data_IF_442952747397
#
_entry.id   IF_442952747397
#
_cell.length_a   1.000
_cell.length_b   1.000
_cell.length_c   1.000
_cell.angle_alpha   90.00
_cell.angle_beta   90.00
_cell.angle_gamma   90.00
#
_symmetry.space_group_name_H-M   'P 1'
#
loop_
_entity.id
_entity.type
_entity.pdbx_description
1 polymer ?
#
# COMPACT_ATOMS: atom_id res chain seq x y z
N UNK A 1 -11.82 5.21 19.27
CA UNK A 1 -12.04 5.89 17.59
C UNK A 1 -11.42 5.72 16.80
N UNK A 2 -12.42 5.63 15.77
CA UNK A 2 -12.04 5.00 14.35
C UNK A 2 -10.83 6.33 14.10
N UNK A 3 -10.12 6.07 12.88
CA UNK A 3 -9.46 7.04 12.24
C UNK A 3 -9.85 7.51 11.05
N UNK A 4 -9.38 8.93 10.84
CA UNK A 4 -10.16 10.17 9.90
C UNK A 4 -9.48 10.53 8.95
N UNK A 5 -9.83 10.81 8.15
CA UNK A 5 -9.06 11.54 6.62
C UNK A 5 -9.86 12.48 6.73
N UNK A 6 -9.29 14.00 5.94
CA UNK A 6 -9.65 15.17 5.64
C UNK A 6 -8.62 15.65 4.54
N UNK A 7 -8.98 15.92 3.05
CA UNK A 7 -8.46 16.78 2.70
C UNK A 7 -7.82 18.01 2.76
N UNK A 8 -6.80 18.38 3.09
CA UNK A 8 -5.69 20.01 3.57
C UNK A 8 -4.86 20.69 1.82
N UNK A 9 -5.20 19.77 1.22
CA UNK A 9 -4.64 20.57 -0.21
C UNK A 9 -5.59 20.22 -1.39
N UNK A 10 -5.23 20.45 -2.89
CA UNK A 10 -5.72 19.88 -4.41
C UNK A 10 -4.68 21.01 -4.78
N UNK A 11 -4.28 19.95 -5.55
CA UNK A 11 -2.72 20.57 -6.64
C UNK A 11 -2.83 20.16 -7.91
N UNK A 12 -2.43 20.52 -9.16
CA UNK A 12 -2.51 20.13 -9.97
C UNK A 12 -1.33 18.70 -10.55
N UNK A 13 -0.65 18.62 -9.66
CA UNK A 13 0.02 17.11 -9.54
C UNK A 13 -0.06 15.99 -8.04
N UNK A 14 -0.96 16.75 -7.28
CA UNK A 14 -0.96 15.89 -6.24
C UNK A 14 -1.70 16.16 -5.00
N UNK A 15 -2.53 15.54 -4.56
CA UNK A 15 -3.59 15.98 -3.48
C UNK A 15 -2.53 15.89 -2.32
N UNK A 16 -3.07 16.37 -1.01
CA UNK A 16 -2.45 16.31 0.19
C UNK A 16 -3.82 15.97 1.17
N UNK A 17 -3.77 14.84 2.28
CA UNK A 17 -4.12 14.72 2.96
C UNK A 17 -3.84 14.74 4.98
N UNK A 18 -4.34 15.21 5.71
CA UNK A 18 -4.18 14.59 6.48
C UNK A 18 -5.52 13.33 7.65
N UNK A 19 -4.42 12.31 8.15
CA UNK A 19 -5.20 11.41 8.46
C UNK A 19 -4.87 10.82 10.36
N UNK A 20 -5.69 11.25 10.62
CA UNK A 20 -5.83 10.97 12.39
C UNK A 20 -5.81 9.68 12.41
N UNK A 21 -4.56 8.93 13.24
CA UNK A 21 -4.53 8.08 13.61
C UNK A 21 -4.53 7.75 15.05
N UNK A 22 -6.39 7.82 15.99
CA UNK A 22 -5.80 7.31 16.75
C UNK A 22 -5.48 8.64 18.27
N UNK A 23 -5.45 10.18 17.35
CA UNK A 23 -4.64 11.28 17.89
C UNK A 23 -3.31 11.75 17.50
N UNK A 24 -2.48 10.94 16.62
CA UNK A 24 -1.49 10.63 15.96
C UNK A 24 -2.04 11.11 14.03
N UNK A 25 -1.49 12.95 13.82
CA UNK A 25 -1.64 13.09 12.59
C UNK A 25 -0.38 12.57 11.80
N UNK A 26 -0.84 12.29 10.74
CA UNK A 26 0.70 12.37 9.74
C UNK A 26 -0.43 12.97 8.66
N UNK A 27 0.54 13.20 7.55
CA UNK A 27 0.25 13.64 6.18
C UNK A 27 0.48 12.43 5.09
N UNK A 28 -0.30 12.62 4.11
CA UNK A 28 -0.47 11.63 2.71
C UNK A 28 -0.38 12.58 1.39
N UNK A 29 0.48 12.09 0.51
CA UNK A 29 0.81 12.99 -0.63
C UNK A 29 0.41 11.73 -1.89
N UNK A 30 -1.17 12.00 -2.13
CA UNK A 30 -1.82 11.34 -3.29
C UNK A 30 -0.66 11.78 -4.65
N UNK A 31 -0.36 11.08 -5.55
CA UNK A 31 0.48 11.92 -6.87
C UNK A 31 1.12 10.60 -7.85
N UNK A 32 0.86 11.16 -9.51
CA UNK A 32 1.53 10.34 -10.23
C UNK A 32 2.51 10.86 -10.56
N UNK A 33 2.38 12.40 -10.15
CA UNK A 33 3.42 13.12 -10.62
C UNK A 33 5.14 12.57 -10.56
N UNK A 34 6.34 12.81 -11.19
CA UNK A 34 7.86 12.23 -10.81
C UNK A 34 8.64 13.63 -9.93
N UNK A 35 8.16 14.73 -10.32
CA UNK A 35 8.68 15.68 -9.46
C UNK A 35 7.97 15.57 -8.02
N UNK A 36 7.07 15.53 -8.02
CA UNK A 36 6.29 15.54 -6.18
C UNK A 36 7.33 13.97 -5.64
N UNK A 37 7.34 13.12 -6.30
CA UNK A 37 7.62 11.44 -6.07
C UNK A 37 9.13 11.97 -5.64
N UNK A 38 10.28 12.32 -6.54
CA UNK A 38 11.19 13.06 -5.94
C UNK A 38 11.70 13.74 -4.75
N UNK A 39 10.77 15.01 -5.27
CA UNK A 39 10.43 16.18 -3.55
C UNK A 39 10.31 15.39 -2.49
N UNK A 40 9.55 14.33 -2.42
CA UNK A 40 9.23 13.66 -1.25
C UNK A 40 10.34 12.64 -0.56
N UNK A 41 11.03 12.01 -1.78
CA UNK A 41 12.09 11.21 -0.95
C UNK A 41 13.19 12.22 -0.75
N UNK A 42 13.37 13.36 -1.46
CA UNK A 42 14.41 14.53 -0.94
C UNK A 42 14.26 14.80 0.51
N UNK A 43 12.51 14.79 0.43
CA UNK A 43 12.14 15.83 1.88
C UNK A 43 12.82 14.65 2.78
N UNK A 44 12.05 14.11 2.76
CA UNK A 44 11.81 12.39 3.94
C UNK A 44 13.42 12.22 3.91
N UNK A 45 14.24 11.99 3.26
CA UNK A 45 15.65 11.77 3.67
C UNK A 45 16.70 12.84 3.85
N UNK A 46 16.16 14.17 4.06
CA UNK A 46 16.70 15.24 4.66
C UNK A 46 16.51 15.51 6.28
N UNK A 47 14.95 14.82 6.73
CA UNK A 47 14.30 14.47 7.62
C UNK A 47 14.84 13.29 8.48
N UNK A 48 15.49 12.28 7.66
CA UNK A 48 16.04 11.46 8.42
C UNK A 48 17.58 11.41 8.59
N UNK A 49 18.15 12.23 8.64
CA UNK A 49 19.82 12.55 9.28
C UNK A 49 19.73 12.84 10.67
N UNK A 50 18.32 13.63 10.91
CA UNK A 50 17.94 14.29 12.41
C UNK A 50 17.19 12.58 13.14
N UNK A 51 17.11 11.33 12.84
CA UNK A 51 16.93 10.37 13.29
C UNK A 51 17.98 9.81 14.13
N UNK A 52 18.23 8.62 14.92
CA UNK A 52 19.32 8.04 15.42
C UNK A 52 18.95 6.67 15.40
N UNK A 53 18.30 6.46 14.36
CA UNK A 53 18.35 5.20 13.39
C UNK A 53 18.28 5.05 12.14
N UNK A 54 18.56 4.46 11.48
CA UNK A 54 18.55 3.91 9.90
C UNK A 54 17.58 4.13 9.06
N UNK A 55 17.02 4.55 8.06
CA UNK A 55 15.75 4.78 7.64
C UNK A 55 15.36 3.56 7.71
N UNK A 56 13.96 3.95 7.71
CA UNK A 56 12.96 2.39 8.22
C UNK A 56 11.58 3.24 7.61
N UNK A 57 11.06 2.18 6.27
CA UNK A 57 10.08 2.54 5.18
C UNK A 57 8.67 1.82 5.28
N UNK A 58 8.19 2.17 5.49
CA UNK A 58 6.72 1.08 5.77
C UNK A 58 6.23 1.35 3.73
N UNK A 59 6.11 -0.07 3.52
CA UNK A 59 5.64 -0.23 1.80
C UNK A 59 4.11 -1.08 1.79
N UNK A 60 3.37 -0.96 1.37
CA UNK A 60 2.45 -1.77 0.66
C UNK A 60 2.18 -1.51 -0.92
N UNK A 61 1.89 -2.05 -1.50
CA UNK A 61 1.46 -2.15 -3.10
C UNK A 61 -0.34 -3.13 -2.93
N UNK A 62 -1.01 -1.77 -4.18
CA UNK A 62 -1.69 -2.37 -4.18
C UNK A 62 -2.47 -2.38 -6.06
N UNK A 63 -3.23 -3.51 -5.99
CA UNK A 63 -3.28 -3.45 -8.04
C UNK A 63 -5.08 -3.94 -7.68
N UNK A 64 -5.83 -3.16 -9.09
CA UNK A 64 -7.21 -3.83 -9.32
C UNK A 64 -7.20 -5.64 -9.86
N UNK A 65 -8.25 -6.27 -9.08
CA UNK A 65 -8.16 -7.74 -9.47
C UNK A 65 -8.58 -8.03 -11.07
N UNK A 66 -7.87 -9.06 -11.60
CA UNK A 66 -8.55 -9.56 -13.11
C UNK A 66 -10.11 -9.73 -13.27
N UNK A 67 -10.86 -9.24 -13.75
CA UNK A 67 -12.24 -9.08 -13.41
C UNK A 67 -13.20 -8.26 -12.27
N UNK A 68 -12.43 -7.32 -12.08
CA UNK A 68 -12.97 -6.27 -11.64
C UNK A 68 -14.30 -5.56 -12.69
N UNK A 69 -15.64 -5.78 -12.09
CA UNK A 69 -16.86 -4.95 -12.87
C UNK A 69 -17.56 -3.94 -12.48
N UNK A 70 -16.91 -2.88 -12.29
CA UNK A 70 -17.92 -1.77 -11.66
C UNK A 70 -19.35 -2.24 -11.66
N UNK A 71 -20.03 -2.50 -11.03
CA UNK A 71 -20.95 -3.25 -10.41
C UNK A 71 -22.00 -3.09 -11.90
N UNK A 72 -21.81 -4.87 -12.33
CA UNK A 72 -22.55 -5.07 -13.58
C UNK A 72 -24.05 -4.02 -13.53
N UNK A 73 -24.61 -3.30 -13.97
CA UNK A 73 -26.39 -3.41 -14.20
C UNK A 73 -27.36 -4.42 -13.48
N UNK A 74 -28.06 -4.25 -12.75
CA UNK A 74 -29.03 -5.85 -12.33
C UNK A 74 -29.62 -6.58 -13.59
N UNK A 75 -29.05 -7.37 -14.41
CA UNK A 75 -29.14 -8.37 -15.24
C UNK A 75 -30.86 -8.46 -14.81
N UNK A 76 -31.83 -7.47 -15.89
CA UNK A 76 -33.24 -7.88 -15.76
C UNK A 76 -33.46 -9.33 -16.38
N UNK A 77 -33.80 -10.12 -15.77
CA UNK A 77 -34.31 -11.58 -16.45
C UNK A 77 -35.86 -11.29 -16.65
N UNK A 78 -35.73 -10.55 -17.77
CA UNK A 78 -37.17 -10.53 -18.87
C UNK A 78 -36.93 -12.01 -18.88
N UNK A 79 -37.97 -13.02 -18.42
CA UNK A 79 -38.28 -14.49 -18.49
C UNK A 79 -39.16 -14.04 -19.93
N UNK A 80 -38.47 -14.23 -20.85
CA UNK A 80 -39.21 -14.56 -22.37
C UNK A 80 -38.53 -14.91 -23.06
N UNK A 81 -38.91 -15.91 -23.75
CA UNK A 81 -38.37 -17.24 -24.44
C UNK A 81 -37.68 -18.51 -24.98
N UNK A 82 -37.94 -19.37 -25.05
CA UNK A 82 -37.14 -20.34 -25.33
C UNK A 82 -35.64 -21.25 -25.88
N UNK A 83 -35.24 -22.06 -25.19
CA UNK A 83 -34.09 -22.38 -25.89
C UNK A 83 -33.12 -22.57 -27.24
N UNK A 84 -32.81 -22.04 -27.77
CA UNK A 84 -32.04 -22.34 -29.17
C UNK A 84 -30.27 -21.83 -28.82
N UNK A 85 -29.85 -23.33 -29.22
CA UNK A 85 -28.82 -23.36 -28.96
C UNK A 85 -27.63 -22.52 -29.68
N UNK A 86 -27.04 -22.10 -29.10
CA UNK A 86 -25.72 -20.91 -29.60
C UNK A 86 -24.31 -21.83 -28.87
N UNK A 87 -23.99 -22.63 -29.78
CA UNK A 87 -22.84 -22.75 -29.53
C UNK A 87 -21.71 -21.47 -29.25
N UNK A 88 -21.17 -21.06 -28.73
CA UNK A 88 -20.34 -19.82 -28.86
C UNK A 88 -18.97 -20.76 -28.84
N UNK A 89 -18.61 -20.81 -29.99
CA UNK A 89 -17.34 -20.89 -30.56
C UNK A 89 -16.19 -20.25 -30.51
N UNK A 90 -16.16 -19.21 -29.25
CA UNK A 90 -15.57 -18.46 -28.57
C UNK A 90 -14.72 -19.31 -27.92
N UNK A 91 -12.67 -19.03 -28.55
CA UNK A 91 -12.37 -19.74 -27.05
C UNK A 91 -12.01 -19.53 -26.01
N UNK A 92 -11.70 -20.06 -24.70
CA UNK A 92 -11.84 -19.33 -23.50
C UNK A 92 -10.62 -18.68 -23.44
N UNK A 93 -10.93 -17.66 -23.40
CA UNK A 93 -9.70 -16.38 -23.49
C UNK A 93 -9.25 -16.94 -21.73
N UNK A 94 -7.94 -17.50 -21.94
CA UNK A 94 -7.84 -17.58 -20.21
C UNK A 94 -7.00 -16.34 -19.88
N UNK A 95 -7.93 -15.41 -19.04
CA UNK A 95 -7.85 -14.55 -17.65
C UNK A 95 -6.78 -14.91 -16.98
N UNK A 96 -5.67 -15.64 -16.96
CA UNK A 96 -5.14 -15.82 -16.04
C UNK A 96 -3.65 -14.80 -15.94
N UNK A 97 -4.00 -13.63 -15.83
CA UNK A 97 -2.88 -12.28 -15.45
C UNK A 97 -3.06 -12.26 -14.62
N UNK A 98 -1.35 -12.49 -13.37
CA UNK A 98 -1.98 -12.05 -12.28
C UNK A 98 -1.45 -10.31 -12.37
N UNK A 99 -2.39 -9.63 -11.98
CA UNK A 99 -2.32 -8.01 -12.04
C UNK A 99 -1.06 -7.19 -11.64
N UNK A 100 -0.01 -6.47 -12.43
CA UNK A 100 0.85 -5.78 -11.76
C UNK A 100 0.27 -5.11 -10.97
N UNK A 101 1.79 -4.15 -9.95
CA UNK A 101 0.99 -2.84 -9.26
C UNK A 101 0.17 -1.87 -10.14
N UNK A 102 -0.73 -1.37 -9.34
CA UNK A 102 -1.18 -0.48 -9.60
C UNK A 102 -1.14 0.95 -9.08
N UNK A 103 -0.77 0.74 -7.33
CA UNK A 103 -0.27 2.06 -6.91
C UNK A 103 0.66 1.24 -5.88
N UNK A 104 2.31 2.13 -5.62
CA UNK A 104 3.07 2.15 -4.35
C UNK A 104 2.67 2.82 -3.37
N UNK A 105 2.39 2.32 -1.96
CA UNK A 105 2.64 3.38 -0.76
C UNK A 105 3.75 3.71 -0.16
N UNK A 106 4.35 4.61 0.29
CA UNK A 106 5.70 4.55 1.12
C UNK A 106 5.34 5.78 2.41
N UNK A 107 5.98 5.11 3.26
CA UNK A 107 6.00 5.68 4.52
C UNK A 107 7.45 6.05 5.43
N UNK A 108 7.85 7.06 5.69
CA UNK A 108 8.91 7.54 6.38
C UNK A 108 8.17 8.94 7.74
N UNK A 109 8.39 8.01 8.48
CA UNK A 109 7.72 9.04 9.74
C UNK A 109 6.28 9.28 9.78
N UNK A 110 5.96 10.65 9.71
CA UNK A 110 4.56 10.95 9.52
C UNK A 110 4.65 11.48 8.33
N UNK A 111 5.12 10.93 7.60
CA UNK A 111 4.74 11.17 6.11
C UNK A 111 4.52 10.45 4.99
N UNK A 112 3.63 9.59 4.61
CA UNK A 112 3.36 8.99 3.89
C UNK A 112 3.42 9.35 2.07
N UNK A 113 3.13 8.18 1.23
CA UNK A 113 2.74 9.16 -0.13
C UNK A 113 2.68 7.54 -0.73
N UNK A 114 1.25 8.55 -1.60
CA UNK A 114 0.78 6.83 -2.28
C UNK A 114 1.12 7.25 -3.76
N UNK A 115 1.67 6.71 -4.37
CA UNK A 115 2.23 6.88 -5.93
C UNK A 115 1.48 6.05 -6.83
N UNK A 116 0.73 6.98 -7.76
CA UNK A 116 -0.45 6.13 -8.38
C UNK A 116 0.30 5.57 -9.85
N UNK A 117 1.00 4.60 -9.41
CA UNK A 117 2.15 3.80 -11.06
C UNK A 117 1.16 3.41 -12.10
N UNK A 118 0.11 3.16 -12.38
CA UNK A 118 -0.81 3.12 -13.41
C UNK A 118 -0.97 4.19 -14.04
N UNK A 119 -0.74 6.10 -13.30
CA UNK A 119 -1.42 7.01 -13.94
C UNK A 119 0.64 7.70 -14.32
N UNK A 120 1.58 6.94 -13.16
CA UNK A 120 2.77 7.81 -13.52
C UNK A 120 3.79 7.01 -15.30
N UNK A 121 3.70 8.15 -16.18
CA UNK A 121 4.76 8.03 -17.55
C UNK A 121 5.95 7.26 -17.39
N UNK A 122 6.54 8.03 -16.48
CA UNK A 122 7.97 7.30 -15.86
C UNK A 122 8.07 8.03 -14.34
N UNK A 123 8.90 6.79 -13.93
CA UNK A 123 9.06 6.62 -12.51
C UNK A 123 10.43 7.33 -12.72
N UNK A 124 10.54 8.41 -11.29
CA UNK A 124 12.47 9.04 -11.61
C UNK A 124 13.22 7.89 -10.83
N UNK A 125 14.34 8.01 -11.61
CA UNK A 125 15.67 7.27 -10.88
C UNK A 125 16.15 7.21 -9.64
N UNK A 126 15.63 8.39 -8.53
CA UNK A 126 16.02 8.68 -7.02
C UNK A 126 14.56 7.72 -6.58
N UNK A 127 13.61 7.39 -6.80
CA UNK A 127 12.56 6.51 -6.50
C UNK A 127 13.41 5.02 -6.48
N UNK A 128 13.78 4.62 -7.60
CA UNK A 128 14.64 3.46 -7.92
C UNK A 128 15.81 3.30 -7.40
N UNK A 129 16.32 3.77 -7.07
CA UNK A 129 17.63 3.93 -6.08
C UNK A 129 17.09 4.08 -4.67
N UNK A 130 16.14 4.81 -4.25
CA UNK A 130 15.35 4.78 -2.71
C UNK A 130 15.31 3.19 -2.76
N UNK A 131 13.82 2.27 -3.68
CA UNK A 131 13.77 1.33 -3.38
C UNK A 131 15.10 0.22 -3.06
N UNK A 132 15.76 0.40 -3.95
CA UNK A 132 16.93 -0.36 -4.13
C UNK A 132 18.02 -0.40 -3.14
N UNK A 133 18.00 0.71 -2.40
CA UNK A 133 19.09 0.73 -1.22
C UNK A 133 18.97 0.09 -0.17
N UNK A 134 19.65 -0.90 0.16
CA UNK A 134 20.04 -1.77 0.93
C UNK A 134 20.46 -1.66 2.43
N UNK A 135 20.52 -0.13 2.71
CA UNK A 135 20.82 0.58 3.63
C UNK A 135 19.79 1.05 4.98
N UNK A 136 18.41 0.71 3.74
CA UNK A 136 17.17 1.24 4.20
C UNK A 136 16.35 -0.13 4.60
N UNK A 137 15.43 0.02 5.93
CA UNK A 137 14.74 -1.27 6.24
C UNK A 137 13.44 -0.91 5.74
N UNK A 138 12.92 -1.65 4.70
CA UNK A 138 11.74 -1.72 4.18
C UNK A 138 11.16 -2.86 5.26
N UNK A 139 9.35 -2.40 5.29
CA UNK A 139 8.91 -3.08 5.82
C UNK A 139 7.20 -3.64 5.47
N UNK A 140 6.62 -4.43 5.78
CA UNK A 140 5.45 -4.57 5.65
C UNK A 140 4.35 -5.62 5.93
N UNK A 141 3.15 -6.06 6.02
CA UNK A 141 2.75 -7.29 6.68
C UNK A 141 1.87 -7.74 5.12
N UNK A 142 1.54 -8.90 5.01
CA UNK A 142 1.06 -9.79 4.23
C UNK A 142 2.31 -9.43 2.40
N UNK A 143 3.55 -8.87 2.26
CA UNK A 143 3.76 -8.26 1.41
C UNK A 143 4.71 -9.48 0.23
N UNK A 144 4.18 -10.78 0.74
CA UNK A 144 5.34 -11.68 -0.21
C UNK A 144 4.66 -11.34 -1.88
N UNK A 145 3.98 -11.26 -2.01
CA UNK A 145 3.56 -10.98 -3.52
C UNK A 145 4.40 -9.28 -3.99
N UNK A 146 4.88 -8.40 -3.69
CA UNK A 146 4.69 -6.99 -3.27
C UNK A 146 5.68 -6.66 -4.37
N UNK A 147 7.17 -6.98 -3.87
CA UNK A 147 8.30 -7.24 -4.45
C UNK A 147 7.85 -7.96 -6.17
N UNK A 148 7.49 -8.83 -6.71
CA UNK A 148 7.43 -9.33 -7.65
C UNK A 148 6.06 -8.89 -8.54
N UNK A 149 5.12 -8.02 -7.80
CA UNK A 149 3.93 -7.21 -8.55
C UNK A 149 4.77 -5.77 -9.02
N UNK A 150 5.61 -5.19 -8.10
CA UNK A 150 6.35 -4.18 -8.72
C UNK A 150 7.40 -4.42 -9.55
N UNK A 151 8.43 -5.42 -9.44
CA UNK A 151 9.04 -6.12 -10.60
C UNK A 151 8.51 -5.99 -11.91
N UNK A 152 7.31 -6.83 -12.02
CA UNK A 152 6.45 -7.24 -13.20
C UNK A 152 5.85 -5.71 -13.76
N UNK A 153 5.54 -4.84 -12.75
CA UNK A 153 5.04 -3.41 -13.44
C UNK A 153 5.93 -3.29 -14.32
N UNK A 154 4.96 -1.96 -15.34
CA UNK A 154 5.73 -1.42 -16.29
C UNK A 154 7.03 -1.04 -16.00
N UNK A 155 7.21 0.15 -14.88
CA UNK A 155 8.07 0.57 -14.78
C UNK A 155 9.04 -0.19 -14.08
N UNK A 156 9.13 -2.33 -13.69
CA UNK A 156 10.13 -2.81 -13.79
C UNK A 156 11.05 -2.18 -12.42
N UNK A 157 10.17 -2.23 -10.77
CA UNK A 157 10.54 -1.33 -9.92
C UNK A 157 10.99 -2.40 -9.15
N UNK A 158 12.74 -3.13 -8.89
CA UNK A 158 12.99 -3.39 -7.68
C UNK A 158 12.77 -3.01 -6.31
N UNK A 159 12.89 -3.90 -4.98
CA UNK A 159 13.05 -3.33 -3.81
C UNK A 159 13.76 -4.32 -3.34
N UNK A 160 14.60 -3.50 -2.52
CA UNK A 160 15.58 -4.42 -1.46
C UNK A 160 14.38 -5.27 -0.44
N UNK A 161 15.85 -5.96 0.37
CA UNK A 161 14.80 -6.90 1.01
C UNK A 161 13.61 -6.09 2.05
N UNK A 162 12.22 -6.74 1.29
CA UNK A 162 10.93 -6.26 2.40
C UNK A 162 10.72 -7.48 3.54
N UNK A 163 10.66 -6.35 4.65
CA UNK A 163 10.33 -7.53 6.44
C UNK A 163 9.69 -7.42 6.04
N UNK A 164 8.99 -8.72 5.85
CA UNK A 164 7.48 -8.76 6.99
C UNK A 164 7.08 -8.74 8.31
N UNK A 165 6.72 -7.86 8.59
CA UNK A 165 6.44 -7.45 9.97
C UNK A 165 6.65 -8.94 11.17
N UNK A 166 5.18 -9.36 10.42
CA UNK A 166 4.67 -10.63 11.48
C UNK A 166 5.92 -11.84 12.42
N UNK A 167 6.98 -12.16 11.37
CA UNK A 167 7.84 -12.57 11.54
C UNK A 167 9.07 -12.06 12.79
N UNK A 168 8.85 -10.72 13.07
CA UNK A 168 9.59 -9.68 13.85
C UNK A 168 9.22 -9.44 14.96
N UNK A 169 7.54 -9.05 14.99
CA UNK A 169 6.89 -8.20 15.91
C UNK A 169 6.24 -9.33 17.00
N UNK A 170 6.96 -8.93 18.17
CA UNK A 170 6.15 -9.44 19.27
C UNK A 170 4.61 -9.55 19.95
N UNK A 171 4.06 -10.82 20.12
CA UNK A 171 3.10 -10.28 21.15
C UNK A 171 3.55 -9.85 22.91
N UNK A 172 2.27 -9.63 23.46
CA UNK A 172 2.17 -9.13 24.28
C UNK A 172 2.55 -9.95 25.64
N UNK A 173 2.59 -11.27 25.24
CA UNK A 173 3.68 -12.22 26.45
C UNK A 173 5.14 -12.45 25.94
N UNK A 174 6.04 -11.40 24.72
CA UNK A 174 7.25 -10.91 24.56
C UNK A 174 7.22 -12.38 23.35
N UNK A 175 6.90 -13.68 23.24
CA UNK A 175 6.97 -14.43 22.02
C UNK A 175 7.01 -13.62 20.87
N UNK A 176 8.30 -14.04 20.26
CA UNK A 176 8.78 -13.27 18.97
C UNK A 176 8.04 -14.16 17.99
N UNK A 177 7.09 -13.95 17.60
CA UNK A 177 6.05 -14.16 16.24
C UNK A 177 4.53 -13.91 16.36
N UNK A 178 4.61 -13.06 15.52
CA UNK A 178 2.75 -12.57 15.25
C UNK A 178 2.00 -13.59 13.84
N UNK A 179 3.09 -14.86 13.64
CA UNK A 179 2.80 -14.72 12.15
C UNK A 179 1.10 -15.47 11.60
N UNK A 180 0.78 -15.52 12.23
CA UNK A 180 -0.88 -16.26 12.54
C UNK A 180 -1.99 -14.96 12.46
N UNK A 181 -1.19 -13.66 12.76
CA UNK A 181 -1.98 -13.13 13.45
C UNK A 181 -2.53 -11.64 12.15
N UNK A 182 -3.53 -11.22 11.75
CA UNK A 182 -4.12 -10.52 10.82
C UNK A 182 -3.12 -8.77 11.30
N UNK A 183 -3.63 -7.98 10.14
CA UNK A 183 -2.97 -6.62 10.36
C UNK A 183 -3.71 -5.78 11.56
N UNK A 184 -5.09 -6.15 11.88
CA UNK A 184 -5.88 -5.54 12.93
C UNK A 184 -5.11 -6.37 14.59
N UNK A 185 -5.20 -7.34 14.48
CA UNK A 185 -4.43 -8.02 16.06
C UNK A 185 -3.08 -7.63 16.33
N UNK A 186 -2.11 -7.09 15.17
CA UNK A 186 -1.23 -6.64 15.19
C UNK A 186 -0.87 -5.44 15.66
N UNK A 187 -2.04 -4.60 15.17
CA UNK A 187 -2.03 -2.98 15.30
C UNK A 187 -2.30 -2.83 17.10
N UNK A 188 -3.69 -3.68 16.98
CA UNK A 188 -4.21 -3.71 18.50
C UNK A 188 -3.34 -4.04 19.71
N UNK A 189 -2.46 -5.22 19.18
CA UNK A 189 -1.28 -5.91 20.18
C UNK A 189 -0.05 -4.84 20.62
N UNK A 190 0.22 -4.63 19.32
CA UNK A 190 1.37 -3.41 20.06
C UNK A 190 1.79 -1.84 19.51
N UNK A 191 0.60 -1.42 19.00
CA UNK A 191 -0.17 0.01 18.88
C UNK A 191 -1.07 0.44 20.18
N UNK A 192 -1.77 -0.90 20.24
CA UNK A 192 -3.31 -0.39 21.37
C UNK A 192 -4.42 0.29 20.85
N UNK A 193 -4.47 0.17 19.60
CA UNK A 193 -5.42 1.10 18.59
C UNK A 193 -6.58 -0.21 17.95
N UNK A 194 -7.73 -0.05 19.03
CA UNK A 194 -9.19 -0.75 18.41
C UNK A 194 -9.17 -0.51 17.28
N UNK A 195 -10.55 -1.11 16.32
CA UNK A 195 -11.27 -0.85 15.24
C UNK A 195 -10.43 -0.11 14.18
N UNK A 196 -8.80 -0.21 14.04
CA UNK A 196 -8.42 -0.55 12.81
C UNK A 196 -8.90 -1.52 11.91
N UNK A 197 -9.34 -1.76 10.93
CA UNK A 197 -9.75 -2.67 10.08
C UNK A 197 -9.46 -2.13 8.40
N UNK A 198 -9.03 -3.02 7.54
CA UNK A 198 -8.47 -3.05 6.30
C UNK A 198 -10.09 -3.77 5.83
N UNK A 199 -10.51 -3.35 4.70
CA UNK A 199 -11.96 -3.59 4.41
C UNK A 199 -11.73 -4.59 3.20
N UNK A 200 -11.45 -5.59 3.04
CA UNK A 200 -11.36 -6.33 2.00
C UNK A 200 -12.14 -5.91 0.65
N UNK A 201 -13.42 -5.13 0.84
CA UNK A 201 -14.22 -4.59 -0.28
C UNK A 201 -13.31 -3.27 -0.92
N UNK A 202 -12.47 -2.34 -0.17
CA UNK A 202 -11.77 -1.48 -0.44
C UNK A 202 -10.19 -2.14 -1.17
N UNK A 203 -9.74 -3.38 -0.20
CA UNK A 203 -8.90 -3.98 -1.29
C UNK A 203 -9.02 -4.26 -2.19
N UNK A 204 -9.95 -5.14 -2.47
CA UNK A 204 -10.67 -5.49 -4.23
C UNK A 204 -10.98 -4.41 -5.25
N UNK A 205 -10.80 -3.12 -4.33
CA UNK A 205 -11.44 -1.89 -5.61
C UNK A 205 -10.32 -1.67 -6.75
N UNK A 206 -11.19 -0.82 -7.54
CA UNK A 206 -10.30 -0.17 -8.85
C UNK A 206 -9.29 0.83 -8.48
N UNK A 207 -8.29 -0.14 -8.11
CA UNK A 207 -7.03 1.12 -7.71
C UNK A 207 -6.59 1.56 -8.85
N UNK A 208 -6.97 1.33 -10.08
CA UNK A 208 -6.57 2.35 -11.47
C UNK A 208 -7.60 3.56 -11.68
N UNK A 209 -8.58 3.93 -10.74
CA UNK A 209 -9.18 4.88 -10.82
C UNK A 209 -8.01 6.06 -10.89
N UNK A 210 -8.73 7.36 -11.61
CA UNK A 210 -7.57 8.50 -11.28
C UNK A 210 -7.79 9.40 -9.77
N UNK A 211 -8.71 9.58 -9.76
CA UNK A 211 -9.40 9.62 -7.99
C UNK A 211 -9.62 8.70 -6.95
N UNK A 212 -8.85 8.69 -6.45
CA UNK A 212 -8.88 7.25 -5.38
C UNK A 212 -9.96 8.16 -4.10
N UNK A 213 -10.77 7.20 -3.62
CA UNK A 213 -11.46 7.65 -2.84
C UNK A 213 -10.82 7.49 -1.59
N UNK A 214 -11.41 8.20 -0.63
CA UNK A 214 -11.46 8.38 0.86
C UNK A 214 -11.12 6.91 1.72
N UNK A 215 -11.47 6.03 1.44
CA UNK A 215 -11.51 4.72 2.08
C UNK A 215 -10.35 4.24 1.92
N UNK A 216 -9.83 4.09 0.01
CA UNK A 216 -8.57 3.67 -0.72
C UNK A 216 -7.50 4.48 0.32
N UNK A 217 -7.42 5.43 0.43
CA UNK A 217 -6.73 6.77 0.72
C UNK A 217 -6.27 6.36 2.13
N UNK A 218 -7.14 6.19 2.86
CA UNK A 218 -7.24 6.12 4.18
C UNK A 218 -6.56 4.85 4.42
N UNK A 219 -7.21 3.34 4.16
CA UNK A 219 -6.40 1.92 4.11
C UNK A 219 -4.96 2.30 3.39
N UNK A 220 -4.62 2.34 2.50
CA UNK A 220 -3.69 2.05 1.72
C UNK A 220 -2.47 3.12 2.58
N UNK A 221 -2.83 3.87 3.28
CA UNK A 221 -1.63 5.10 4.05
C UNK A 221 -1.84 4.86 5.53
N UNK A 222 -3.00 4.16 6.37
CA UNK A 222 -3.13 3.18 7.89
C UNK A 222 -1.66 1.83 7.39
N UNK A 223 -1.97 1.55 6.70
CA UNK A 223 -1.05 0.08 6.47
C UNK A 223 0.57 0.49 6.42
N UNK A 224 1.08 1.63 5.94
CA UNK A 224 1.95 1.84 5.71
C UNK A 224 2.76 2.43 6.99
N UNK A 225 1.85 3.48 7.26
CA UNK A 225 2.00 3.90 8.14
C UNK A 225 2.19 3.49 9.70
N UNK A 226 1.19 2.25 10.04
CA UNK A 226 1.12 0.97 10.98
C UNK A 226 2.40 0.46 11.19
N UNK A 227 2.92 -0.09 9.92
CA UNK A 227 3.98 -1.09 9.53
C UNK A 227 5.50 -0.14 9.82
N UNK A 228 5.53 1.14 9.61
CA UNK A 228 6.73 2.10 9.93
C UNK A 228 6.71 2.39 11.05
N UNK A 229 5.70 2.18 12.25
CA UNK A 229 5.66 2.85 13.71
C UNK A 229 6.00 1.56 14.05
N UNK A 230 5.32 0.25 13.90
CA UNK A 230 5.66 -0.91 14.29
C UNK A 230 7.66 -1.15 14.39
N UNK A 231 7.74 -1.03 12.82
CA UNK A 231 9.27 -1.44 12.74
C UNK A 231 10.52 -0.60 13.76
N UNK A 232 9.47 0.81 13.99
CA UNK A 232 10.74 1.27 14.65
C UNK A 232 10.32 0.99 16.32
N UNK A 233 9.58 0.75 16.89
CA UNK A 233 9.01 0.24 17.85
C UNK A 233 10.01 -0.84 18.27
N UNK A 234 9.83 -2.08 17.40
CA UNK A 234 11.09 -2.61 17.20
C UNK A 234 12.36 -3.05 17.19
N UNK A 235 12.62 -1.54 16.65
CA UNK A 235 14.20 -0.99 16.34
C UNK A 235 14.42 -2.75 14.82
N UNK A 236 13.86 -2.92 13.98
CA UNK A 236 14.00 -3.65 12.93
C UNK A 236 14.96 -3.66 12.16
N UNK A 237 15.58 -2.26 12.56
CA UNK A 237 16.91 -1.88 11.42
C UNK A 237 17.57 -2.84 12.16
N UNK A 238 18.11 -3.08 13.48
CA UNK A 238 19.11 -4.33 13.70
C UNK A 238 19.13 -5.29 13.55
N UNK A 239 18.19 -6.18 12.83
CA UNK A 239 17.56 -7.50 12.56
C UNK A 239 18.77 -7.55 11.36
N UNK A 240 19.10 -6.78 10.46
CA UNK A 240 19.77 -6.96 9.06
C UNK A 240 21.15 -7.12 9.60
N UNK A 241 21.29 -6.61 10.84
CA UNK A 241 22.80 -6.88 11.23
C UNK A 241 23.51 -8.02 12.08
N UNK A 242 22.56 -9.08 12.33
CA UNK A 242 22.73 -10.31 12.91
C UNK A 242 22.46 -11.66 11.79
#
# INVERSE_FOLDING_TARGET
MAPRIRTIGIYATQKKYSVDFFGEEFTVTVTPDPSVIGQWIHDVLFHSRLSSHPLVVGVGVQWTPSGYHPASPPVSYRSDSSPDSYRSDSPPVFYSSDPPADTLQLCVGKRCIIIQLFHCERVPQVLRNFLADRDYTFVGVWNSQDAGKLERSRHQLEIAELLDLRKYVSDSTGRRTMRGCSFEEIVEENLGHQGVRLDPQVSMSDWRVYDLGYDQILQASIDVYACCQLAILDHLWEVKFQ
#
